data_IF_204550138443
#
_entry.id   IF_204550138443
#
_cell.length_a   1.000
_cell.length_b   1.000
_cell.length_c   1.000
_cell.angle_alpha   90.00
_cell.angle_beta   90.00
_cell.angle_gamma   90.00
#
_symmetry.space_group_name_H-M   'P 1'
#
loop_
_entity.id
_entity.type
_entity.pdbx_description
1 polymer ?
#
# COMPACT_ATOMS: atom_id res chain seq x y z
N UNK A 1 12.52 33.39 6.05
CA UNK A 1 12.46 32.02 5.28
C UNK A 1 11.37 31.08 6.15
N UNK A 2 10.12 30.14 5.43
CA UNK A 2 9.66 29.05 6.16
C UNK A 2 10.50 28.07 6.44
N UNK A 3 10.48 27.36 6.93
CA UNK A 3 10.89 25.92 6.93
C UNK A 3 9.42 25.18 7.15
N UNK A 4 9.79 24.16 6.18
CA UNK A 4 8.34 22.93 6.12
C UNK A 4 8.78 22.20 7.18
N UNK A 5 7.60 21.80 8.26
CA UNK A 5 7.85 20.98 8.69
C UNK A 5 7.81 19.36 8.33
N UNK A 6 9.25 18.57 8.40
CA UNK A 6 9.32 16.95 8.19
C UNK A 6 7.90 16.13 8.07
N UNK A 7 7.18 15.50 7.26
CA UNK A 7 6.71 14.78 7.40
C UNK A 7 6.48 14.36 8.55
N UNK A 8 5.59 13.45 9.18
CA UNK A 8 5.25 12.64 10.72
C UNK A 8 5.78 11.52 9.73
N UNK A 9 6.81 10.44 11.13
CA UNK A 9 7.61 9.67 10.72
C UNK A 9 6.87 8.32 9.53
N UNK A 10 5.51 8.27 9.82
CA UNK A 10 4.54 6.83 9.55
C UNK A 10 3.73 7.53 8.22
N UNK A 11 3.68 8.65 8.05
CA UNK A 11 3.32 9.24 6.83
C UNK A 11 3.93 9.55 5.47
N UNK A 12 5.82 9.35 6.40
CA UNK A 12 7.43 9.15 5.23
C UNK A 12 7.06 8.33 4.56
N UNK A 13 6.85 7.13 5.62
CA UNK A 13 7.31 5.73 5.19
C UNK A 13 6.33 5.28 4.30
N UNK A 14 4.73 5.69 4.06
CA UNK A 14 3.73 5.52 3.44
C UNK A 14 3.80 6.15 2.41
N UNK A 15 4.74 7.17 2.06
CA UNK A 15 4.77 7.80 1.12
C UNK A 15 5.42 7.44 -0.17
N UNK A 16 6.81 7.09 0.50
CA UNK A 16 8.12 5.91 -0.05
C UNK A 16 7.46 4.87 -0.53
N UNK A 17 6.64 4.52 0.43
CA UNK A 17 6.32 2.51 -0.01
C UNK A 17 5.31 2.80 -1.29
N UNK A 18 4.57 3.66 -1.20
CA UNK A 18 3.60 4.18 -2.30
C UNK A 18 4.06 4.23 -3.81
N UNK A 19 4.76 5.55 -3.36
CA UNK A 19 5.80 6.13 -4.62
C UNK A 19 6.17 4.65 -5.11
N UNK A 20 7.08 4.09 -4.54
CA UNK A 20 8.15 2.68 -4.58
C UNK A 20 7.17 1.52 -5.85
N UNK A 21 6.08 1.25 -5.17
CA UNK A 21 5.30 0.54 -5.53
C UNK A 21 4.46 1.04 -7.04
N UNK A 22 3.64 2.43 -7.23
CA UNK A 22 3.88 3.32 -7.94
C UNK A 22 4.47 3.30 -9.26
N UNK A 23 5.40 3.33 -8.98
CA UNK A 23 6.94 3.34 -10.29
C UNK A 23 7.31 1.84 -10.56
N UNK A 24 6.75 0.68 -10.40
CA UNK A 24 6.84 -0.30 -10.29
C UNK A 24 7.98 -1.15 -9.63
N UNK A 25 8.54 -0.96 -8.89
CA UNK A 25 9.88 -0.81 -7.84
C UNK A 25 9.50 -1.50 -6.71
N UNK A 26 8.87 -2.59 -7.13
CA UNK A 26 8.28 -3.61 -5.92
C UNK A 26 9.31 -4.23 -4.53
N UNK A 27 10.53 -3.73 -5.23
CA UNK A 27 12.03 -4.33 -4.36
C UNK A 27 12.08 -3.21 -3.53
N UNK A 28 12.04 -2.05 -3.76
CA UNK A 28 12.25 -0.75 -2.78
C UNK A 28 10.90 -0.63 -2.00
N UNK A 29 10.02 -1.25 -2.58
CA UNK A 29 9.11 -0.93 -1.51
C UNK A 29 8.82 -2.22 -0.69
N UNK A 30 9.24 -2.89 -1.01
CA UNK A 30 9.61 -4.05 0.62
C UNK A 30 10.69 -3.92 1.33
N UNK A 31 11.21 -3.04 1.10
CA UNK A 31 12.55 -2.34 2.13
C UNK A 31 11.95 -1.43 3.25
N UNK A 32 10.53 -1.04 3.04
CA UNK A 32 9.91 -0.49 3.84
C UNK A 32 9.07 -0.99 4.89
N UNK A 33 8.52 -2.53 4.20
CA UNK A 33 8.09 -3.45 5.21
C UNK A 33 8.89 -4.36 5.87
N UNK A 34 8.63 -4.32 6.92
CA UNK A 34 9.08 -4.86 8.33
C UNK A 34 9.12 -6.86 7.93
N UNK A 35 10.00 -7.14 7.78
CA UNK A 35 9.92 -9.22 7.48
C UNK A 35 9.00 -9.59 8.54
N UNK A 36 8.86 -9.34 9.75
CA UNK A 36 7.05 -10.00 10.57
C UNK A 36 6.27 -9.39 10.33
N UNK A 37 5.99 -8.54 9.25
CA UNK A 37 4.71 -7.45 9.22
C UNK A 37 3.15 -8.56 8.61
N UNK A 38 2.25 -8.08 9.48
CA UNK A 38 0.98 -8.86 9.36
C UNK A 38 -0.09 -7.79 8.61
N UNK A 39 -0.28 -8.28 7.89
CA UNK A 39 -1.31 -7.69 7.01
C UNK A 39 -2.56 -8.34 7.03
N UNK A 40 -3.85 -7.12 7.22
CA UNK A 40 -5.06 -7.97 6.68
C UNK A 40 -5.84 -7.51 5.21
N UNK A 41 -5.62 -8.25 4.67
CA UNK A 41 -6.16 -8.47 3.44
C UNK A 41 -7.53 -8.43 3.02
N UNK A 42 -8.25 -8.43 2.18
CA UNK A 42 -9.61 -8.58 2.16
C UNK A 42 -10.10 -10.24 2.41
N UNK A 43 -8.96 -10.75 1.78
CA UNK A 43 -8.68 -11.99 1.28
C UNK A 43 -8.53 -12.97 2.66
N UNK A 44 -8.17 -12.52 3.57
CA UNK A 44 -7.14 -12.95 5.01
C UNK A 44 -6.36 -12.11 5.38
N UNK A 45 -5.86 -12.85 6.44
CA UNK A 45 -4.51 -12.24 7.26
C UNK A 45 -3.17 -12.92 6.46
N UNK A 46 -2.46 -12.43 6.45
CA UNK A 46 -0.88 -12.66 5.59
C UNK A 46 -0.20 -12.00 6.87
N UNK A 47 0.57 -12.98 7.21
CA UNK A 47 1.64 -13.14 8.27
C UNK A 47 3.39 -13.44 7.43
N UNK A 48 3.73 -12.60 7.75
CA UNK A 48 5.42 -12.45 7.19
C UNK A 48 5.54 -12.08 5.87
N UNK A 49 6.96 -11.08 5.37
CA UNK A 49 7.17 -10.47 4.36
C UNK A 49 6.99 -11.37 2.88
N UNK A 50 7.21 -12.58 3.20
CA UNK A 50 6.93 -13.92 2.40
C UNK A 50 5.34 -13.40 1.70
N UNK A 51 4.54 -13.79 2.38
CA UNK A 51 3.44 -13.87 2.21
C UNK A 51 2.49 -12.42 1.78
N UNK A 52 3.33 -11.33 2.25
CA UNK A 52 2.59 -10.14 1.81
C UNK A 52 3.22 -10.05 0.50
N UNK A 53 4.51 -10.20 -0.14
CA UNK A 53 5.40 -10.19 -1.51
C UNK A 53 4.35 -11.14 -1.98
N UNK A 54 3.95 -12.36 -1.75
CA UNK A 54 3.12 -13.27 -2.68
C UNK A 54 1.88 -12.75 -3.05
N UNK A 55 1.32 -11.95 -2.21
CA UNK A 55 0.13 -11.26 -2.58
C UNK A 55 0.55 -9.78 -3.19
N UNK A 56 0.95 -8.91 -2.49
CA UNK A 56 1.24 -7.35 -3.32
C UNK A 56 1.91 -6.93 -4.40
N UNK A 57 2.83 -8.49 -4.77
CA UNK A 57 3.84 -8.50 -6.10
C UNK A 57 2.40 -8.66 -7.52
N UNK A 58 1.87 -9.63 -7.37
CA UNK A 58 0.98 -9.91 -8.47
C UNK A 58 -0.19 -8.65 -9.12
N UNK A 59 -0.23 -7.69 -8.27
CA UNK A 59 -1.22 -6.52 -8.18
C UNK A 59 0.00 -5.04 -8.40
N UNK A 60 0.91 -5.06 -8.27
CA UNK A 60 1.91 -4.20 -8.61
C UNK A 60 2.37 -4.38 -9.77
N UNK A 61 2.60 -5.72 -10.44
CA UNK A 61 2.48 -6.35 -12.12
C UNK A 61 1.59 -5.65 -12.60
N UNK A 62 0.22 -5.61 -11.87
CA UNK A 62 -1.24 -5.29 -12.98
C UNK A 62 -1.18 -3.93 -12.99
N UNK A 63 -0.95 -3.26 -12.25
CA UNK A 63 -1.34 -1.83 -12.17
C UNK A 63 -0.89 -0.76 -13.57
N UNK A 64 -1.24 -0.35 -13.85
CA UNK A 64 -0.90 0.61 -14.75
C UNK A 64 -0.82 2.18 -15.00
N UNK A 65 -1.29 2.49 -13.30
CA UNK A 65 -1.66 3.92 -13.16
C UNK A 65 -2.40 3.58 -11.65
N UNK A 66 -1.52 4.85 -11.20
CA UNK A 66 -2.28 5.30 -9.38
C UNK A 66 -2.41 6.57 -9.72
N UNK A 67 -3.29 7.10 -8.88
CA UNK A 67 -4.07 8.67 -8.47
C UNK A 67 -4.08 8.46 -6.38
N UNK A 68 -3.07 9.10 -6.14
CA UNK A 68 -3.03 9.55 -4.97
C UNK A 68 -4.12 10.19 -4.67
N UNK A 69 -5.26 10.04 -3.95
CA UNK A 69 -6.59 10.93 -3.14
C UNK A 69 -6.03 11.85 -2.44
N UNK A 70 -5.41 11.16 -0.96
CA UNK A 70 -5.18 11.44 0.15
C UNK A 70 -4.39 10.96 0.95
N UNK A 71 -3.33 11.48 1.44
CA UNK A 71 -2.61 10.74 2.72
C UNK A 71 -2.02 11.71 3.46
N UNK A 72 -2.99 10.85 4.89
CA UNK A 72 -2.74 11.44 6.36
C UNK A 72 -2.50 10.40 7.71
N UNK A 73 -1.73 11.22 8.80
CA UNK A 73 -1.21 10.13 9.25
C UNK A 73 -0.41 11.12 10.49
N UNK A 74 0.26 10.13 11.42
CA UNK A 74 1.35 10.64 12.86
C UNK A 74 2.25 9.71 12.37
N UNK A 75 3.11 9.78 13.56
CA UNK A 75 4.44 9.24 13.65
C UNK A 75 4.14 7.63 13.43
N UNK A 76 3.31 7.29 14.12
CA UNK A 76 2.97 5.59 14.53
C UNK A 76 2.23 5.71 13.23
N UNK A 77 0.77 5.79 12.61
CA UNK A 77 -0.15 5.26 11.96
C UNK A 77 -0.10 6.19 10.59
N UNK A 78 -0.50 5.47 9.39
CA UNK A 78 -0.52 6.66 8.08
C UNK A 78 -1.99 6.03 7.17
N UNK A 79 -2.31 6.76 6.75
CA UNK A 79 -3.42 6.23 6.10
C UNK A 79 -3.22 6.31 4.37
N UNK A 80 -3.24 5.83 3.50
CA UNK A 80 -3.60 6.06 1.83
C UNK A 80 -4.44 5.97 1.55
N UNK A 81 -5.02 6.67 0.63
CA UNK A 81 -6.59 6.49 -0.29
C UNK A 81 -5.84 6.87 -1.72
N UNK A 82 -6.52 6.09 -2.60
CA UNK A 82 -5.85 6.05 -4.00
C UNK A 82 -6.75 5.08 -4.86
N UNK A 83 -6.68 5.77 -6.10
CA UNK A 83 -7.27 4.60 -6.95
C UNK A 83 -6.12 4.05 -8.31
N UNK A 84 -6.71 2.88 -8.62
CA UNK A 84 -5.44 2.25 -9.75
C UNK A 84 -6.16 1.84 -11.11
N UNK A 85 -5.69 2.14 -11.68
CA UNK A 85 -5.54 1.01 -13.28
C UNK A 85 -5.21 -0.19 -13.41
N UNK A 86 -5.97 -1.59 -13.69
CA UNK A 86 -4.99 -2.42 -13.87
C UNK A 86 -5.06 -2.73 -14.92
N UNK A 87 -4.45 -3.85 -15.74
CA UNK A 87 -4.82 -4.66 -16.63
C UNK A 87 -6.62 -4.87 -16.91
N UNK A 88 -7.08 -4.92 -15.73
CA UNK A 88 -8.44 -5.71 -15.82
C UNK A 88 -9.44 -4.89 -15.30
N UNK A 89 -9.56 -3.55 -14.56
CA UNK A 89 -10.17 -2.58 -13.92
C UNK A 89 -9.35 -0.72 -13.97
N UNK A 90 -10.49 -0.19 -14.40
CA UNK A 90 -9.85 1.51 -14.36
C UNK A 90 -10.92 1.72 -12.94
N UNK A 91 -10.02 2.81 -12.43
CA UNK A 91 -10.36 3.47 -11.24
C UNK A 91 -10.60 2.43 -10.53
N UNK A 92 -9.81 1.57 -9.99
CA UNK A 92 -10.01 1.02 -8.85
C UNK A 92 -10.00 1.43 -7.78
N UNK A 93 -11.13 1.60 -6.87
CA UNK A 93 -10.60 2.78 -5.35
C UNK A 93 -9.88 1.68 -4.60
N UNK A 94 -9.00 2.20 -3.48
CA UNK A 94 -8.16 1.28 -2.40
C UNK A 94 -8.14 2.37 -1.27
N UNK A 95 -7.69 1.74 -0.51
CA UNK A 95 -7.07 2.57 0.97
C UNK A 95 -6.06 1.64 1.40
N UNK A 96 -4.96 1.84 2.63
CA UNK A 96 -4.38 0.99 3.11
C UNK A 96 -4.08 1.95 4.65
N UNK A 97 -4.02 1.19 5.89
CA UNK A 97 -3.99 1.73 6.52
C UNK A 97 -2.79 0.95 7.07
N UNK A 98 -1.52 1.72 7.69
CA UNK A 98 -0.10 1.43 8.13
C UNK A 98 0.30 1.32 9.45
N UNK A 99 0.70 0.94 9.84
CA UNK A 99 1.48 1.06 11.40
C UNK A 99 3.01 0.95 11.05
N UNK A 100 3.65 2.16 11.35
CA UNK A 100 5.05 2.12 11.77
C UNK A 100 6.07 2.07 12.94
N UNK A 101 7.14 1.35 12.93
CA UNK A 101 8.05 1.45 14.06
C UNK A 101 9.52 1.26 13.08
N UNK A 102 10.08 1.79 14.07
CA UNK A 102 11.44 2.31 13.67
C UNK A 102 11.83 2.25 11.98
N UNK A 103 11.27 3.09 11.24
CA UNK A 103 11.26 3.05 9.77
C UNK A 103 10.56 2.47 8.67
N UNK A 104 9.53 1.32 9.17
CA UNK A 104 9.72 0.33 8.81
C UNK A 104 7.92 -0.31 9.10
N UNK A 105 6.63 -0.26 8.20
CA UNK A 105 5.47 -0.63 7.98
C UNK A 105 5.63 -2.47 8.91
N UNK A 106 5.03 -2.45 9.95
CA UNK A 106 4.71 -3.35 11.27
C UNK A 106 3.85 -4.61 10.87
N UNK A 107 2.67 -3.35 10.61
CA UNK A 107 0.87 -3.52 10.62
C UNK A 107 0.26 -3.65 9.51
N UNK A 108 -0.33 -3.78 8.58
CA UNK A 108 -1.19 -2.71 7.46
C UNK A 108 -2.23 -3.63 6.96
N UNK A 109 -3.22 -2.96 6.97
CA UNK A 109 -4.61 -2.81 6.44
C UNK A 109 -4.97 -2.81 4.98
N UNK A 110 -5.65 -3.33 4.31
CA UNK A 110 -5.98 -3.10 2.76
C UNK A 110 -7.40 -3.17 2.62
N UNK A 111 -7.80 -2.24 2.05
CA UNK A 111 -9.66 -2.29 1.65
C UNK A 111 -9.68 -1.67 0.37
N UNK A 112 -10.09 -2.37 -0.69
CA UNK A 112 -10.27 -1.82 -1.84
C UNK A 112 -11.62 -2.93 -2.16
N UNK A 113 -12.56 -2.13 -3.22
CA UNK A 113 -13.83 -2.92 -3.81
C UNK A 113 -13.54 -3.87 -4.21
N UNK A 114 -13.74 -5.10 -3.95
CA UNK A 114 -13.82 -6.48 -4.85
C UNK A 114 -14.46 -7.24 -6.01
N UNK A 115 -15.37 -6.26 -5.68
CA UNK A 115 -16.50 -6.57 -7.07
C UNK A 115 -16.19 -6.37 -8.18
N UNK A 116 -15.45 -5.36 -8.57
CA UNK A 116 -14.49 -5.45 -10.17
C UNK A 116 -13.88 -6.65 -10.46
N UNK A 117 -13.17 -7.10 -9.75
CA UNK A 117 -11.80 -8.11 -9.45
C UNK A 117 -12.55 -9.60 -9.57
N UNK A 118 -13.66 -9.53 -9.66
CA UNK A 118 -14.41 -10.83 -9.55
C UNK A 118 -14.54 -11.70 -10.94
N UNK A 119 -14.45 -12.76 -11.20
CA UNK A 119 -14.38 -13.96 -12.31
C UNK A 119 -16.16 -12.98 -13.08
N UNK A 120 -16.38 -12.97 -14.08
CA UNK A 120 -17.48 -12.89 -14.90
C UNK A 120 -17.88 -14.04 -14.97
N UNK A 121 -19.30 -14.04 -14.33
CA UNK A 121 -20.33 -15.28 -14.33
C UNK A 121 -20.55 -15.48 -15.93
N UNK A 122 -20.54 -16.70 -16.18
CA UNK A 122 -21.25 -17.12 -17.54
C UNK A 122 -22.62 -17.31 -17.63
#
# INVERSE_FOLDING_TARGET
MTMTSPAPAAVAVAQAYFQAWSDHDFESAMRFVDPDVVCLAPAGRLEGGAAFRGFMGPFVDSVERTALIAQYGDDECAVTMYDTDTHRVQDAPGAECVRVRDGRIVWMRIIFDQLPFRPVAD
#
